data_IF_137120905841
#
_entry.id   IF_137120905841
#
_cell.length_a   1.000
_cell.length_b   1.000
_cell.length_c   1.000
_cell.angle_alpha   90.00
_cell.angle_beta   90.00
_cell.angle_gamma   90.00
#
_symmetry.space_group_name_H-M   'P 1'
#
loop_
_entity.id
_entity.type
_entity.pdbx_description
1 polymer ?
#
# COMPACT_ATOMS: atom_id res chain seq x y z
N UNK A 1 6.71 -75.57 -24.50
CA UNK A 1 7.74 -74.78 -25.04
C UNK A 1 7.66 -73.60 -24.13
N UNK A 2 8.54 -73.66 -23.90
CA UNK A 2 9.07 -72.74 -21.98
C UNK A 2 9.65 -71.46 -22.53
N UNK A 3 9.36 -70.80 -22.08
CA UNK A 3 9.96 -69.33 -22.29
C UNK A 3 10.41 -68.68 -20.84
N UNK A 4 11.97 -68.67 -20.93
CA UNK A 4 12.68 -68.04 -19.36
C UNK A 4 12.41 -66.84 -19.55
N UNK A 5 12.23 -66.26 -18.00
CA UNK A 5 12.21 -64.76 -17.68
C UNK A 5 13.25 -64.60 -17.13
N UNK A 6 14.02 -63.87 -17.99
CA UNK A 6 15.72 -63.20 -17.14
C UNK A 6 15.40 -62.42 -16.15
N UNK A 7 15.58 -62.67 -14.83
CA UNK A 7 15.47 -61.43 -13.88
C UNK A 7 16.67 -60.84 -14.11
N UNK A 8 16.74 -59.59 -14.38
CA UNK A 8 17.94 -58.12 -14.03
C UNK A 8 17.82 -57.51 -12.82
N UNK A 9 18.79 -58.24 -12.31
CA UNK A 9 19.52 -57.90 -10.78
C UNK A 9 19.67 -56.45 -10.66
N UNK A 10 18.73 -55.42 -10.59
CA UNK A 10 18.87 -54.35 -10.37
C UNK A 10 20.65 -53.63 -9.08
N UNK A 11 21.50 -53.32 -9.83
CA UNK A 11 22.16 -52.34 -8.79
C UNK A 11 21.97 -51.35 -7.71
N UNK A 12 22.12 -51.46 -6.46
CA UNK A 12 21.42 -51.20 -5.74
C UNK A 12 22.38 -49.33 -6.12
N UNK A 13 22.31 -47.97 -5.88
CA UNK A 13 22.78 -47.03 -6.38
C UNK A 13 23.21 -46.67 -4.43
N UNK A 14 24.92 -46.82 -4.63
CA UNK A 14 25.51 -46.45 -3.63
C UNK A 14 25.63 -45.29 -3.25
N UNK A 15 24.69 -44.85 -2.07
CA UNK A 15 25.01 -43.90 -0.92
C UNK A 15 26.26 -42.97 -1.21
N UNK A 16 26.28 -41.88 -1.57
CA UNK A 16 27.36 -41.24 -1.22
C UNK A 16 26.99 -40.41 0.15
N UNK A 17 27.83 -40.51 0.58
CA UNK A 17 27.64 -39.79 1.97
C UNK A 17 27.50 -38.41 1.54
N UNK A 18 27.00 -37.32 2.08
CA UNK A 18 27.16 -36.27 1.58
C UNK A 18 27.89 -35.70 3.37
N UNK A 19 29.03 -34.64 2.63
CA UNK A 19 30.10 -33.95 3.21
C UNK A 19 28.90 -33.73 4.66
N UNK A 20 29.85 -33.75 5.72
CA UNK A 20 29.15 -33.21 6.80
C UNK A 20 29.59 -31.56 7.04
N UNK A 21 28.69 -30.91 6.95
CA UNK A 21 28.54 -29.39 6.49
C UNK A 21 29.14 -28.96 8.24
N UNK A 22 30.28 -28.51 8.18
CA UNK A 22 30.70 -28.05 9.02
C UNK A 22 29.44 -27.07 10.02
N UNK A 23 29.44 -26.81 11.26
CA UNK A 23 28.44 -25.95 12.15
C UNK A 23 29.01 -24.18 11.54
N UNK A 24 28.52 -24.05 10.64
CA UNK A 24 28.47 -22.45 10.42
C UNK A 24 27.57 -22.02 11.46
N UNK A 25 27.85 -21.50 11.97
CA UNK A 25 26.41 -20.61 13.04
C UNK A 25 25.17 -20.61 11.79
N UNK A 26 23.96 -20.94 12.53
CA UNK A 26 22.76 -20.66 12.02
C UNK A 26 22.51 -19.24 11.39
N UNK A 27 22.84 -19.05 10.41
CA UNK A 27 22.38 -17.62 9.48
C UNK A 27 20.74 -16.80 10.15
N UNK A 28 21.41 -15.75 10.93
CA UNK A 28 19.44 -15.01 11.50
C UNK A 28 18.62 -15.37 10.51
N UNK A 29 18.02 -15.57 10.55
CA UNK A 29 16.36 -15.79 9.95
C UNK A 29 16.47 -14.44 9.35
N UNK A 30 15.95 -14.10 7.97
CA UNK A 30 15.88 -12.90 7.19
C UNK A 30 14.70 -12.40 7.99
N UNK A 31 13.67 -13.35 8.27
CA UNK A 31 11.92 -12.64 9.30
C UNK A 31 12.32 -12.21 10.65
N UNK A 32 13.51 -12.83 11.07
CA UNK A 32 13.75 -11.92 12.69
C UNK A 32 14.62 -10.48 12.61
N UNK A 33 14.72 -10.39 11.14
CA UNK A 33 15.07 -8.96 11.25
C UNK A 33 13.68 -7.80 10.61
N UNK A 34 13.49 -8.29 9.08
CA UNK A 34 12.28 -7.53 8.79
C UNK A 34 11.14 -7.53 8.97
N UNK A 35 10.81 -8.58 10.10
CA UNK A 35 9.28 -8.32 11.48
C UNK A 35 9.12 -6.88 12.21
N UNK A 36 10.38 -7.02 13.12
CA UNK A 36 10.78 -5.99 13.91
C UNK A 36 11.07 -4.50 12.99
N UNK A 37 11.04 -4.75 11.93
CA UNK A 37 11.57 -3.27 11.03
C UNK A 37 10.26 -2.95 10.45
N UNK A 38 9.75 -3.61 10.02
CA UNK A 38 8.13 -3.77 9.73
C UNK A 38 6.72 -2.90 10.95
N UNK A 39 7.27 -3.14 12.35
CA UNK A 39 6.79 -3.15 13.33
C UNK A 39 7.10 -1.36 13.86
N UNK A 40 8.23 -0.98 13.55
CA UNK A 40 9.11 -0.14 13.96
C UNK A 40 8.71 0.88 12.64
N UNK A 41 8.65 0.68 11.66
CA UNK A 41 8.07 0.99 10.06
C UNK A 41 6.92 1.95 10.30
N UNK A 42 5.77 0.80 10.93
CA UNK A 42 4.20 1.66 11.44
C UNK A 42 4.21 2.41 12.71
N UNK A 43 5.11 2.49 13.61
CA UNK A 43 5.09 3.34 14.34
C UNK A 43 5.13 4.88 14.23
N UNK A 44 4.97 5.61 15.30
CA UNK A 44 5.06 6.89 14.82
C UNK A 44 6.25 7.60 15.68
N UNK A 45 7.28 7.03 15.23
CA UNK A 45 8.80 7.11 16.12
C UNK A 45 9.32 8.28 14.46
N UNK A 46 9.65 9.43 14.87
CA UNK A 46 10.37 10.08 14.09
C UNK A 46 11.89 9.81 13.77
N UNK A 47 12.54 9.27 12.94
CA UNK A 47 14.12 9.48 13.38
C UNK A 47 15.06 10.95 12.87
N UNK A 48 14.41 11.59 12.03
CA UNK A 48 14.59 13.02 12.16
C UNK A 48 13.35 14.21 11.77
N UNK A 49 13.61 14.98 12.64
CA UNK A 49 12.25 16.20 12.04
C UNK A 49 13.03 16.94 11.72
N UNK A 50 13.33 17.44 10.17
CA UNK A 50 13.43 18.29 9.20
C UNK A 50 12.28 19.57 9.17
N UNK A 51 12.15 20.45 9.80
CA UNK A 51 11.30 21.87 9.87
C UNK A 51 9.88 21.17 9.14
N UNK A 52 9.15 20.31 10.28
CA UNK A 52 7.55 19.93 9.83
C UNK A 52 7.88 18.50 8.74
N UNK A 53 8.43 17.89 7.97
CA UNK A 53 8.65 16.74 7.37
C UNK A 53 9.29 15.98 8.59
N UNK A 54 8.64 14.91 8.89
CA UNK A 54 9.50 13.99 9.66
C UNK A 54 9.60 12.74 8.75
N UNK A 55 11.12 12.71 8.40
CA UNK A 55 11.74 11.11 7.79
C UNK A 55 11.30 10.14 9.18
N UNK A 56 10.22 9.32 8.98
CA UNK A 56 10.72 8.36 9.82
C UNK A 56 11.06 7.23 9.27
N UNK A 57 11.00 5.84 9.99
CA UNK A 57 11.71 4.37 9.14
C UNK A 57 11.09 4.13 8.07
N UNK A 58 9.66 4.57 7.78
CA UNK A 58 9.09 3.91 6.77
C UNK A 58 9.31 4.76 5.78
N UNK A 59 10.30 5.94 5.42
CA UNK A 59 10.85 6.30 4.18
C UNK A 59 12.48 5.71 4.06
N UNK A 60 13.27 4.77 5.34
CA UNK A 60 14.12 3.70 4.29
C UNK A 60 13.52 2.32 4.73
N UNK A 61 12.67 2.36 5.01
CA UNK A 61 12.22 0.67 5.03
C UNK A 61 12.24 0.09 3.66
N UNK A 62 11.29 0.79 2.60
CA UNK A 62 11.51 0.11 1.44
C UNK A 62 13.26 -0.61 0.62
N UNK A 63 14.28 0.87 0.61
CA UNK A 63 15.19 -0.12 0.20
C UNK A 63 16.12 -0.31 0.91
N UNK A 64 16.01 -0.36 2.26
CA UNK A 64 16.82 -0.97 3.12
C UNK A 64 15.82 -2.70 2.78
N UNK A 65 15.13 -3.21 3.08
CA UNK A 65 14.25 -4.15 2.76
C UNK A 65 14.51 -5.10 1.28
N UNK A 66 14.75 -3.81 0.67
CA UNK A 66 15.30 -4.97 -0.75
C UNK A 66 16.69 -4.81 -0.77
N UNK A 67 17.59 -4.34 -0.11
CA UNK A 67 19.25 -4.01 0.07
C UNK A 67 19.62 -5.32 0.92
N UNK A 68 18.91 -5.49 2.38
CA UNK A 68 18.99 -6.81 3.12
C UNK A 68 18.69 -8.40 2.07
N UNK A 69 17.52 -8.22 0.93
CA UNK A 69 16.65 -9.25 0.55
C UNK A 69 17.76 -9.50 -0.32
N UNK A 70 18.61 -8.67 -1.15
CA UNK A 70 19.43 -8.68 -2.39
C UNK A 70 20.85 -9.51 -1.66
N UNK A 71 20.83 -9.01 -0.73
CA UNK A 71 22.90 -9.20 0.41
C UNK A 71 22.07 -10.78 0.41
N UNK A 72 21.05 -11.53 1.66
CA UNK A 72 20.59 -12.86 1.70
C UNK A 72 20.34 -13.67 0.34
N UNK A 73 20.05 -13.20 -0.67
CA UNK A 73 19.85 -13.73 -1.74
C UNK A 73 21.10 -14.60 -2.48
N UNK A 74 22.29 -13.18 -2.63
CA UNK A 74 23.45 -13.91 -2.77
C UNK A 74 24.26 -14.40 -2.36
N UNK A 75 23.86 -14.38 -1.04
CA UNK A 75 24.77 -15.05 0.28
C UNK A 75 24.27 -16.76 0.13
N UNK A 76 22.82 -17.04 0.13
CA UNK A 76 22.16 -18.12 -0.49
C UNK A 76 22.84 -18.74 -1.95
N UNK A 77 22.99 -17.85 -3.00
CA UNK A 77 23.26 -18.31 -4.32
C UNK A 77 21.97 -18.42 -5.25
N UNK A 78 20.97 -17.75 -4.66
CA UNK A 78 19.58 -17.65 -5.69
C UNK A 78 19.49 -17.03 -6.47
N UNK A 79 18.61 -16.98 -7.94
CA UNK A 79 18.47 -16.81 -9.10
C UNK A 79 17.70 -15.54 -8.62
N UNK A 80 17.60 -13.93 -8.94
CA UNK A 80 16.70 -13.21 -7.91
C UNK A 80 15.83 -12.82 -9.49
N UNK A 81 14.77 -12.77 -9.65
CA UNK A 81 13.65 -12.56 -10.48
C UNK A 81 12.81 -11.20 -10.10
N UNK A 82 13.00 -10.01 -10.44
CA UNK A 82 11.83 -8.92 -10.23
C UNK A 82 11.04 -8.72 -11.70
N UNK A 83 9.91 -9.33 -11.68
CA UNK A 83 8.89 -9.26 -12.19
C UNK A 83 8.90 -8.03 -12.91
N UNK A 84 8.70 -7.35 -13.99
CA UNK A 84 7.98 -6.00 -14.40
C UNK A 84 9.44 -4.99 -14.37
N UNK A 85 9.97 -5.08 -13.75
CA UNK A 85 11.57 -4.30 -13.82
C UNK A 85 11.49 -2.98 -14.37
N UNK A 86 11.70 -3.92 -15.70
CA UNK A 86 11.17 -2.68 -16.66
C UNK A 86 10.35 -1.17 -16.81
N UNK A 87 8.91 -2.07 -16.40
CA UNK A 87 7.67 -1.05 -16.54
C UNK A 87 8.38 -0.19 -15.05
N UNK A 88 8.75 -0.16 -14.30
CA UNK A 88 9.68 0.67 -13.11
C UNK A 88 10.60 1.64 -13.96
N UNK A 89 11.29 1.01 -14.81
CA UNK A 89 12.72 1.85 -15.30
C UNK A 89 11.77 2.99 -16.23
N UNK A 90 10.92 2.98 -17.16
CA UNK A 90 9.79 3.28 -17.75
C UNK A 90 9.47 4.54 -17.07
N UNK A 91 8.65 4.23 -15.67
CA UNK A 91 7.94 5.14 -15.33
C UNK A 91 8.97 5.98 -14.27
N UNK A 92 10.40 5.83 -14.03
CA UNK A 92 11.33 6.78 -13.22
C UNK A 92 11.63 7.33 -14.72
N UNK A 93 11.94 6.96 -16.08
CA UNK A 93 12.11 7.67 -16.43
C UNK A 93 11.36 8.59 -16.93
N UNK A 94 9.85 8.33 -17.10
CA UNK A 94 8.70 9.31 -17.32
C UNK A 94 8.69 10.14 -16.44
N UNK A 95 9.09 10.04 -14.94
CA UNK A 95 9.12 10.57 -14.10
C UNK A 95 10.53 11.82 -14.03
N UNK A 96 11.66 11.44 -14.13
CA UNK A 96 12.97 12.11 -14.39
C UNK A 96 12.34 13.25 -15.79
N UNK A 97 12.02 12.91 -16.77
CA UNK A 97 11.48 13.71 -17.97
C UNK A 97 10.36 14.85 -17.55
N UNK A 98 9.37 14.29 -16.77
CA UNK A 98 8.50 15.52 -16.36
C UNK A 98 9.33 16.52 -15.40
N UNK A 99 10.15 16.23 -14.79
CA UNK A 99 11.40 17.27 -13.71
C UNK A 99 12.09 18.14 -14.59
N UNK A 100 12.41 17.36 -15.80
CA UNK A 100 13.52 18.43 -16.67
C UNK A 100 12.40 19.24 -17.55
N UNK A 101 11.44 18.78 -17.87
CA UNK A 101 10.45 19.59 -18.64
C UNK A 101 10.05 20.96 -17.93
N UNK A 102 9.64 20.53 -16.23
CA UNK A 102 9.24 21.35 -15.70
C UNK A 102 10.75 23.07 -15.67
N UNK A 103 11.59 22.77 -15.61
CA UNK A 103 12.84 22.80 -15.68
C UNK A 103 13.44 24.27 -16.90
N UNK A 104 12.63 23.27 -18.13
CA UNK A 104 12.95 23.90 -19.11
C UNK A 104 12.03 24.85 -19.43
N UNK A 105 10.73 24.88 -18.90
CA UNK A 105 9.19 25.81 -18.79
C UNK A 105 9.29 26.48 -17.66
N UNK A 106 10.32 26.27 -16.65
CA UNK A 106 10.19 27.22 -15.27
C UNK A 106 8.93 28.20 -14.92
N UNK A 107 8.38 28.38 -14.37
CA UNK A 107 7.48 29.24 -13.99
C UNK A 107 8.12 30.14 -12.52
N UNK A 108 8.42 31.19 -12.92
CA UNK A 108 9.47 31.64 -11.31
C UNK A 108 8.55 31.66 -10.13
N UNK A 109 7.49 32.13 -10.25
CA UNK A 109 5.88 32.18 -9.46
C UNK A 109 5.88 31.03 -8.62
N UNK A 110 5.79 29.61 -8.93
CA UNK A 110 5.55 28.76 -8.83
C UNK A 110 6.95 28.43 -7.67
N UNK A 111 8.13 28.69 -8.16
CA UNK A 111 9.16 28.23 -7.68
C UNK A 111 9.36 29.46 -6.15
N UNK A 112 8.69 30.51 -6.06
CA UNK A 112 8.52 31.37 -5.09
C UNK A 112 7.96 30.88 -4.15
N UNK A 113 6.27 30.96 -4.40
CA UNK A 113 5.33 29.84 -3.76
C UNK A 113 5.94 29.12 -2.84
N UNK A 114 6.40 27.78 -3.70
CA UNK A 114 7.13 26.54 -3.43
C UNK A 114 8.25 27.56 -1.76
N UNK A 115 9.28 27.91 -2.16
CA UNK A 115 10.27 28.35 -1.49
C UNK A 115 9.59 29.13 -0.19
N UNK A 116 8.53 29.83 -0.05
CA UNK A 116 7.78 30.70 0.65
C UNK A 116 7.13 29.62 1.73
N UNK A 117 6.10 28.89 0.85
CA UNK A 117 5.17 28.07 2.03
C UNK A 117 6.33 26.91 2.50
N UNK A 118 7.36 26.62 2.18
CA UNK A 118 7.63 25.14 2.65
C UNK A 118 9.36 25.44 3.25
N UNK A 119 9.78 26.51 3.17
CA UNK A 119 11.29 26.76 3.45
C UNK A 119 12.20 25.83 3.09
N UNK A 120 12.22 25.31 1.58
CA UNK A 120 12.93 24.30 1.15
C UNK A 120 12.84 24.79 -0.25
N UNK A 121 14.48 24.65 -0.83
CA UNK A 121 14.64 24.75 -1.99
C UNK A 121 13.77 23.64 -3.01
N UNK A 122 13.12 24.46 -3.92
CA UNK A 122 11.87 23.68 -4.63
C UNK A 122 12.71 21.99 -5.42
N UNK A 123 13.98 22.25 -5.75
CA UNK A 123 14.54 21.13 -6.14
C UNK A 123 14.32 19.86 -5.15
N UNK A 124 14.64 19.94 -3.59
CA UNK A 124 14.06 19.00 -2.60
C UNK A 124 13.13 18.13 -2.56
N UNK A 125 11.81 19.37 -3.07
CA UNK A 125 10.90 18.36 -3.54
C UNK A 125 10.69 17.31 -4.17
N UNK A 126 11.25 18.27 -5.51
CA UNK A 126 11.12 17.52 -7.13
C UNK A 126 12.08 15.88 -6.80
N UNK A 127 12.95 15.79 -6.06
CA UNK A 127 14.50 14.70 -5.52
C UNK A 127 13.44 13.69 -4.28
N UNK A 128 12.72 14.55 -3.63
CA UNK A 128 11.77 13.70 -2.67
C UNK A 128 10.55 12.88 -3.49
N UNK A 129 10.29 13.61 -4.49
CA UNK A 129 8.91 13.49 -5.21
C UNK A 129 9.30 12.03 -6.08
N UNK A 130 10.28 12.35 -6.53
CA UNK A 130 11.24 10.92 -7.48
C UNK A 130 11.40 9.90 -6.74
N UNK A 131 11.60 10.28 -5.19
CA UNK A 131 11.48 9.14 -4.56
C UNK A 131 10.50 8.35 -4.21
N UNK A 132 9.33 9.23 -3.88
CA UNK A 132 8.43 8.86 -3.33
C UNK A 132 7.59 8.03 -4.90
N UNK A 133 7.75 7.93 -5.96
CA UNK A 133 7.55 7.73 -7.05
C UNK A 133 8.32 6.05 -7.40
N UNK A 134 9.71 6.29 -6.74
CA UNK A 134 10.50 5.11 -6.37
C UNK A 134 10.09 3.71 -5.30
N UNK A 135 9.46 4.63 -4.17
CA UNK A 135 8.99 3.21 -3.18
C UNK A 135 7.85 2.46 -3.47
N UNK A 136 6.87 2.72 -4.11
CA UNK A 136 5.71 1.24 -4.24
C UNK A 136 6.88 0.12 -4.92
N UNK A 137 7.25 0.72 -6.06
CA UNK A 137 8.01 -0.04 -6.53
C UNK A 137 9.87 -0.67 -6.07
N UNK A 138 9.85 -0.39 -5.32
CA UNK A 138 11.21 -0.61 -4.39
C UNK A 138 10.66 -1.81 -3.34
N UNK A 139 9.56 -1.07 -2.22
CA UNK A 139 8.78 -1.90 -1.88
C UNK A 139 8.49 -3.36 -2.19
N UNK A 140 7.84 -3.05 -3.39
CA UNK A 140 7.42 -4.72 -4.49
C UNK A 140 8.30 -5.41 -4.45
N UNK A 141 9.24 -4.90 -4.85
CA UNK A 141 10.93 -5.88 -5.21
C UNK A 141 11.33 -6.35 -3.82
N UNK A 142 11.13 -5.46 -2.85
CA UNK A 142 11.55 -6.31 -1.67
C UNK A 142 10.59 -7.30 -1.02
N UNK A 143 9.23 -7.03 -1.80
CA UNK A 143 8.46 -8.64 -1.08
C UNK A 143 8.39 -9.50 -2.17
N UNK A 144 8.46 -9.24 -3.00
CA UNK A 144 9.22 -10.35 -4.32
C UNK A 144 10.61 -11.23 -4.21
N UNK A 145 11.77 -10.51 -3.76
CA UNK A 145 12.29 -11.01 -3.11
C UNK A 145 12.82 -11.93 -1.85
N UNK A 146 11.80 -11.33 -0.67
CA UNK A 146 11.81 -11.45 0.75
C UNK A 146 11.04 -12.89 -0.02
N UNK A 147 9.93 -13.31 -1.06
CA UNK A 147 8.74 -14.69 -1.22
C UNK A 147 9.62 -15.78 -1.64
N UNK A 148 10.99 -15.40 -1.92
CA UNK A 148 11.89 -16.38 -2.41
C UNK A 148 12.42 -16.74 -1.59
N UNK A 149 13.01 -16.14 -0.64
CA UNK A 149 13.90 -16.22 0.58
C UNK A 149 13.26 -17.06 1.61
N UNK A 150 12.10 -16.32 2.28
CA UNK A 150 11.55 -16.74 3.46
C UNK A 150 9.98 -17.34 3.37
N UNK A 151 9.62 -18.17 4.77
CA UNK A 151 8.17 -18.29 4.39
C UNK A 151 7.05 -17.43 4.66
N UNK A 152 6.44 -17.05 3.72
CA UNK A 152 5.43 -16.02 3.50
C UNK A 152 4.12 -15.99 5.09
N UNK A 153 4.66 -17.34 6.01
CA UNK A 153 3.78 -17.50 6.99
C UNK A 153 4.05 -16.11 8.15
N UNK A 154 5.75 -16.25 8.03
CA UNK A 154 5.76 -14.84 8.75
C UNK A 154 5.76 -13.69 8.67
N UNK A 155 5.61 -13.45 7.35
CA UNK A 155 5.11 -12.01 7.00
C UNK A 155 3.73 -11.88 7.51
N UNK A 156 2.96 -12.53 7.12
CA UNK A 156 1.75 -12.19 7.22
C UNK A 156 1.33 -11.90 8.63
N UNK A 157 1.91 -12.73 9.19
CA UNK A 157 1.97 -12.79 10.62
C UNK A 157 2.60 -11.42 11.13
N UNK A 158 3.81 -10.82 10.70
CA UNK A 158 4.76 -9.86 10.66
C UNK A 158 3.58 -8.40 10.62
N UNK A 159 3.12 -8.71 9.48
CA UNK A 159 2.50 -7.47 8.88
C UNK A 159 1.33 -7.32 9.86
N UNK A 160 0.46 -8.61 10.10
CA UNK A 160 -0.90 -8.42 11.03
C UNK A 160 -0.23 -7.50 12.27
N UNK A 161 1.01 -7.98 12.76
CA UNK A 161 0.92 -7.48 14.19
C UNK A 161 1.49 -6.06 14.54
N UNK A 162 2.14 -5.78 13.34
CA UNK A 162 2.31 -4.45 13.06
C UNK A 162 0.73 -3.78 13.05
N UNK A 163 0.51 -3.62 11.79
CA UNK A 163 -1.14 -2.81 12.02
C UNK A 163 -1.89 -3.18 13.17
N UNK A 164 -2.07 -4.11 13.82
CA UNK A 164 -2.87 -4.48 14.99
C UNK A 164 -2.12 -3.44 16.11
N UNK A 165 -1.26 -3.37 16.81
CA UNK A 165 0.02 -2.17 17.16
C UNK A 165 -0.57 -1.09 16.93
N UNK A 166 -0.27 -1.01 15.89
CA UNK A 166 -0.62 0.72 15.10
C UNK A 166 -1.73 1.26 15.68
N UNK A 167 -3.09 0.31 15.40
CA UNK A 167 -4.66 0.24 15.15
C UNK A 167 -4.66 0.66 16.77
N UNK A 168 -4.19 -0.33 17.83
CA UNK A 168 -4.43 -0.45 19.29
C UNK A 168 -4.14 0.73 19.64
N UNK A 169 -2.85 1.26 19.38
CA UNK A 169 -1.93 2.97 19.29
C UNK A 169 -3.34 4.08 19.27
N UNK A 170 -3.35 4.18 18.07
CA UNK A 170 -4.49 4.88 17.36
C UNK A 170 -5.69 4.57 18.42
N UNK A 171 -6.27 3.87 18.54
CA UNK A 171 -8.01 3.08 19.58
C UNK A 171 -7.41 3.89 21.40
N UNK A 172 -6.23 3.58 21.64
CA UNK A 172 -5.76 4.14 22.76
C UNK A 172 -5.28 5.48 22.75
N UNK A 173 -4.90 6.42 21.78
CA UNK A 173 -4.54 7.98 21.76
C UNK A 173 -6.51 8.52 22.01
N UNK A 174 -7.11 8.45 20.65
CA UNK A 174 -8.40 8.37 20.71
C UNK A 174 -9.12 8.10 22.08
N UNK A 175 -9.12 7.41 22.88
CA UNK A 175 -9.87 7.12 23.90
C UNK A 175 -9.50 8.25 25.19
N UNK A 176 -8.06 8.78 25.22
CA UNK A 176 -7.55 9.71 26.12
C UNK A 176 -8.11 11.16 25.40
N UNK A 177 -7.85 11.46 24.47
CA UNK A 177 -8.20 12.50 23.72
C UNK A 177 -9.30 12.16 22.72
N UNK A 178 -10.56 11.89 23.18
CA UNK A 178 -11.56 11.85 21.69
C UNK A 178 -11.92 13.31 21.25
N UNK A 179 -12.28 12.94 19.76
CA UNK A 179 -11.86 13.85 18.46
C UNK A 179 -13.54 13.89 18.34
N UNK A 180 -14.64 15.04 18.45
CA UNK A 180 -15.79 14.72 18.14
C UNK A 180 -16.12 15.30 16.66
N UNK A 181 -17.12 13.97 16.14
CA UNK A 181 -17.41 14.34 14.79
C UNK A 181 -17.26 15.61 14.46
N UNK A 182 -17.87 16.83 14.91
CA UNK A 182 -18.07 18.28 14.84
C UNK A 182 -16.71 18.79 14.80
N UNK A 183 -15.77 18.27 15.44
CA UNK A 183 -14.49 18.74 15.48
C UNK A 183 -13.40 18.05 14.02
N UNK A 184 -13.88 17.09 14.05
CA UNK A 184 -13.58 16.89 12.43
C UNK A 184 -13.49 17.36 11.37
N UNK A 185 -15.04 17.88 11.48
CA UNK A 185 -15.42 18.84 10.10
C UNK A 185 -15.81 19.56 9.84
N UNK A 186 -15.79 20.45 11.23
CA UNK A 186 -15.65 21.91 11.23
C UNK A 186 -14.16 22.84 11.50
N UNK A 187 -13.38 22.11 12.41
CA UNK A 187 -12.08 22.60 12.75
C UNK A 187 -11.22 22.15 11.99
N UNK A 188 -11.22 20.95 11.56
CA UNK A 188 -10.46 19.43 10.41
C UNK A 188 -9.22 19.21 11.49
N UNK A 189 -9.65 18.85 13.08
CA UNK A 189 -9.00 18.14 13.80
C UNK A 189 -9.08 16.58 13.52
N UNK A 190 -8.40 15.79 13.20
CA UNK A 190 -7.74 14.79 13.16
C UNK A 190 -7.83 13.18 14.18
N UNK A 191 -8.69 12.73 14.02
CA UNK A 191 -8.24 11.37 14.89
C UNK A 191 -7.12 10.94 14.89
N UNK A 192 -6.14 10.04 15.72
CA UNK A 192 -5.09 9.50 15.78
C UNK A 192 -5.12 8.29 15.44
N UNK A 193 -5.88 7.78 14.67
CA UNK A 193 -6.11 6.27 13.88
C UNK A 193 -5.94 6.38 12.37
N UNK A 194 -4.82 5.65 12.38
CA UNK A 194 -4.20 5.03 11.17
C UNK A 194 -5.25 4.96 10.18
N UNK A 195 -5.65 5.50 8.62
CA UNK A 195 -6.70 4.81 7.99
C UNK A 195 -5.80 3.68 7.00
N UNK A 196 -4.96 3.93 7.23
CA UNK A 196 -4.32 2.58 6.00
C UNK A 196 -3.98 1.39 6.83
N UNK A 197 -3.72 1.33 8.20
CA UNK A 197 -3.15 0.38 9.27
C UNK A 197 -4.22 -0.48 9.62
N UNK A 198 -5.69 0.54 9.73
CA UNK A 198 -6.76 -0.11 9.99
C UNK A 198 -7.60 -1.13 8.77
N UNK A 199 -7.40 -0.20 7.21
CA UNK A 199 -7.46 -1.06 6.39
C UNK A 199 -6.76 -2.28 6.17
N UNK A 200 -5.54 -2.06 6.21
CA UNK A 200 -4.66 -3.45 6.52
C UNK A 200 -5.20 -4.31 7.55
N UNK A 201 -5.75 -4.33 8.40
CA UNK A 201 -6.01 -4.70 9.88
C UNK A 201 -7.41 -5.58 9.04
N UNK A 202 -8.90 -4.81 8.49
CA UNK A 202 -9.91 -5.31 8.35
C UNK A 202 -9.56 -6.73 7.05
N UNK A 203 -8.34 -5.81 6.45
CA UNK A 203 -8.01 -6.94 5.14
C UNK A 203 -7.74 -8.58 5.47
N UNK A 204 -6.63 -7.80 6.25
CA UNK A 204 -6.13 -9.19 6.76
C UNK A 204 -6.82 -10.54 7.66
N UNK A 205 -7.16 -10.00 8.53
CA UNK A 205 -8.19 -10.37 9.77
C UNK A 205 -9.60 -11.09 8.88
N UNK A 206 -10.11 -10.44 8.12
CA UNK A 206 -10.74 -10.85 7.27
C UNK A 206 -10.31 -12.19 6.62
N UNK A 207 -9.36 -11.81 5.79
CA UNK A 207 -8.54 -12.40 4.99
C UNK A 207 -8.32 -13.97 6.12
N UNK A 208 -8.50 -13.85 6.75
CA UNK A 208 -8.19 -15.33 8.13
C UNK A 208 -9.48 -16.14 8.15
N UNK A 209 -10.60 -15.70 8.25
CA UNK A 209 -11.78 -15.64 8.28
C UNK A 209 -12.68 -16.11 7.43
N UNK A 210 -12.34 -15.93 6.13
CA UNK A 210 -12.47 -16.24 4.35
C UNK A 210 -11.91 -17.52 4.26
N UNK A 211 -10.65 -17.61 4.58
CA UNK A 211 -9.70 -18.84 3.46
C UNK A 211 -9.19 -19.96 4.82
N UNK A 212 -9.03 -19.45 6.01
CA UNK A 212 -8.48 -20.37 7.26
C UNK A 212 -10.23 -21.11 8.06
N UNK A 213 -11.12 -21.16 7.85
CA UNK A 213 -12.64 -21.39 8.48
C UNK A 213 -12.39 -22.71 8.94
N UNK A 214 -11.52 -23.79 8.32
CA UNK A 214 -11.64 -24.85 9.04
C UNK A 214 -10.76 -24.72 10.61
N UNK A 215 -9.96 -23.78 11.10
CA UNK A 215 -9.39 -23.77 11.88
C UNK A 215 -9.49 -22.82 13.00
N UNK A 216 -10.99 -23.00 13.65
CA UNK A 216 -12.05 -22.65 14.58
C UNK A 216 -10.44 -21.94 15.95
N UNK A 217 -9.48 -22.29 16.21
CA UNK A 217 -8.66 -21.56 17.01
C UNK A 217 -7.95 -20.56 16.35
N UNK A 218 -7.86 -20.01 15.11
CA UNK A 218 -7.60 -18.80 14.26
C UNK A 218 -8.95 -17.82 14.47
N UNK A 219 -10.09 -18.47 14.52
CA UNK A 219 -11.24 -17.62 14.02
C UNK A 219 -11.80 -16.20 15.29
N UNK A 220 -11.47 -16.69 16.18
CA UNK A 220 -11.88 -16.25 17.30
C UNK A 220 -10.79 -14.99 17.41
N UNK A 221 -9.58 -15.18 17.44
CA UNK A 221 -8.74 -13.69 17.31
C UNK A 221 -8.76 -13.24 15.98
N UNK A 222 -9.25 -13.59 14.94
CA UNK A 222 -9.05 -12.89 13.68
C UNK A 222 -10.68 -12.11 13.59
N UNK A 223 -11.80 -13.06 14.55
CA UNK A 223 -13.06 -12.13 14.48
C UNK A 223 -12.95 -10.53 15.53
N UNK A 224 -12.06 -10.85 16.48
CA UNK A 224 -11.85 -9.61 17.49
C UNK A 224 -10.90 -8.43 16.53
N UNK A 225 -9.84 -8.93 15.93
CA UNK A 225 -9.26 -7.97 14.84
C UNK A 225 -9.67 -7.75 14.11
N UNK A 226 -10.72 -8.78 13.49
CA UNK A 226 -11.60 -7.55 12.64
C UNK A 226 -12.85 -6.76 13.25
N UNK A 227 -13.33 -6.92 14.42
CA UNK A 227 -13.92 -5.81 15.24
C UNK A 227 -13.40 -4.81 15.26
N UNK A 228 -12.78 -5.12 15.98
CA UNK A 228 -11.71 -4.32 16.20
C UNK A 228 -10.82 -3.17 15.00
N UNK A 229 -10.82 -3.17 13.79
CA UNK A 229 -10.26 -2.81 12.79
C UNK A 229 -11.91 -1.93 12.29
N UNK A 230 -12.95 -2.65 12.25
CA UNK A 230 -14.60 -2.20 12.16
C UNK A 230 -14.67 -0.71 12.88
N UNK A 231 -14.36 -1.05 14.06
CA UNK A 231 -14.24 0.30 15.52
C UNK A 231 -13.56 1.53 15.09
N UNK A 232 -12.16 0.73 14.54
CA UNK A 232 -11.41 1.59 14.09
C UNK A 232 -11.33 2.75 12.93
N UNK A 233 -12.08 1.83 12.04
CA UNK A 233 -12.60 2.72 10.37
C UNK A 233 -13.78 3.47 11.08
N UNK A 234 -14.71 3.49 11.89
CA UNK A 234 -15.77 4.46 12.33
C UNK A 234 -15.40 4.98 12.77
N UNK A 235 -14.54 5.26 14.13
CA UNK A 235 -13.39 6.07 15.12
C UNK A 235 -12.96 7.28 14.10
N UNK A 236 -12.55 6.44 12.47
CA UNK A 236 -11.41 7.63 12.07
C UNK A 236 -12.34 8.53 11.20
N UNK A 237 -13.68 8.40 10.85
CA UNK A 237 -14.31 9.82 10.23
C UNK A 237 -13.68 9.60 9.30
N UNK A 238 -12.84 8.67 8.31
CA UNK A 238 -11.97 8.75 7.07
C UNK A 238 -12.93 7.98 6.13
N UNK A 239 -13.26 8.81 4.96
CA UNK A 239 -14.94 7.97 4.16
C UNK A 239 -13.43 7.35 3.02
N UNK A 240 -12.24 7.89 3.07
CA UNK A 240 -11.30 7.07 2.65
C UNK A 240 -10.67 5.25 2.89
N UNK A 241 -10.90 5.66 4.14
CA UNK A 241 -10.97 3.78 5.12
C UNK A 241 -11.74 3.43 4.77
N UNK A 242 -12.82 3.94 4.54
CA UNK A 242 -14.32 2.84 4.51
C UNK A 242 -14.52 2.27 2.94
N UNK A 243 -14.16 3.18 2.05
CA UNK A 243 -14.07 2.61 0.88
C UNK A 243 -13.31 1.68 0.59
N UNK A 244 -12.19 1.78 0.92
CA UNK A 244 -11.05 0.71 0.99
C UNK A 244 -11.70 -0.49 1.72
N UNK A 245 -12.10 -0.69 3.13
CA UNK A 245 -12.85 -1.46 3.63
C UNK A 245 -13.72 -2.29 3.09
N UNK A 246 -14.07 -1.57 1.98
CA UNK A 246 -15.42 -2.15 1.38
C UNK A 246 -15.23 -2.90 0.12
N UNK A 247 -14.03 -2.08 -0.25
CA UNK A 247 -13.62 -2.87 -1.10
C UNK A 247 -12.00 -4.15 -1.05
N UNK A 248 -11.66 -4.02 -0.23
CA UNK A 248 -10.90 -5.01 0.05
C UNK A 248 -11.99 -6.09 0.91
N UNK A 249 -13.11 -5.90 1.30
CA UNK A 249 -13.76 -7.10 1.53
C UNK A 249 -14.64 -7.69 0.59
N UNK A 250 -15.45 -6.48 -0.61
CA UNK A 250 -15.58 -7.20 -1.84
C UNK A 250 -14.82 -8.03 -2.44
N UNK A 251 -13.46 -7.89 -2.73
CA UNK A 251 -12.60 -8.68 -3.48
C UNK A 251 -12.11 -9.92 -2.69
N UNK A 252 -12.27 -10.24 -1.44
CA UNK A 252 -11.52 -11.21 -0.51
C UNK A 252 -13.26 -11.79 -1.00
N UNK A 253 -14.70 -11.74 -0.76
CA UNK A 253 -15.82 -12.45 -0.94
C UNK A 253 -15.85 -13.24 -2.15
N UNK A 254 -15.63 -12.16 -3.37
CA UNK A 254 -15.06 -12.31 -4.55
C UNK A 254 -14.55 -13.44 -4.21
N UNK A 255 -13.18 -13.09 -4.17
CA UNK A 255 -11.99 -14.39 -4.34
C UNK A 255 -12.56 -15.65 -4.09
N UNK A 256 -13.14 -15.80 -2.85
CA UNK A 256 -13.97 -17.52 -2.56
C UNK A 256 -15.02 -17.71 -3.02
N UNK A 257 -16.51 -17.04 -2.76
CA UNK A 257 -17.57 -17.30 -3.03
C UNK A 257 -17.84 -16.97 -4.74
N UNK A 258 -17.10 -16.27 -5.33
CA UNK A 258 -17.49 -15.56 -6.54
C UNK A 258 -18.74 -14.61 -6.88
N UNK A 259 -19.81 -15.38 -7.66
CA UNK A 259 -21.02 -14.15 -8.04
C UNK A 259 -21.96 -14.50 -7.00
N UNK A 260 -21.96 -15.78 -6.17
CA UNK A 260 -22.93 -16.22 -5.30
C UNK A 260 -23.01 -15.35 -3.46
N UNK A 261 -21.31 -15.06 -3.79
CA UNK A 261 -20.99 -14.46 -2.26
C UNK A 261 -21.20 -12.69 -2.42
N UNK A 262 -20.77 -12.43 -3.57
CA UNK A 262 -20.67 -11.23 -4.01
C UNK A 262 -22.49 -10.48 -4.26
N UNK A 263 -23.29 -11.30 -4.10
CA UNK A 263 -25.02 -11.20 -4.61
C UNK A 263 -24.90 -11.05 -2.88
N UNK A 264 -24.77 -12.01 -2.08
CA UNK A 264 -25.17 -12.24 -0.67
C UNK A 264 -24.74 -10.94 -0.20
N UNK A 265 -23.32 -10.50 -0.49
CA UNK A 265 -22.65 -9.12 0.33
C UNK A 265 -23.54 -8.32 -0.14
N UNK A 266 -23.71 -7.84 -1.47
CA UNK A 266 -24.41 -6.48 -1.88
C UNK A 266 -25.28 -6.49 -1.42
N UNK A 267 -26.50 -7.44 -1.19
CA UNK A 267 -27.76 -7.48 -0.27
C UNK A 267 -27.88 -7.09 0.91
N UNK A 268 -26.58 -7.47 1.64
CA UNK A 268 -26.38 -7.45 3.17
C UNK A 268 -25.80 -6.21 3.35
N UNK A 269 -25.44 -5.08 2.85
CA UNK A 269 -24.32 -4.47 2.32
C UNK A 269 -26.34 -3.06 2.22
N UNK A 270 -27.06 -3.67 1.42
CA UNK A 270 -28.24 -2.84 1.08
C UNK A 270 -29.08 -3.15 2.13
N UNK A 271 -28.80 -3.90 3.10
CA UNK A 271 -29.91 -4.10 4.32
C UNK A 271 -29.40 -2.64 5.55
N UNK A 272 -27.83 -3.56 5.46
CA UNK A 272 -27.42 -2.14 6.24
C UNK A 272 -27.67 -0.93 6.29
N UNK A 273 -27.53 -0.42 4.96
CA UNK A 273 -28.22 1.07 4.12
C UNK A 273 -29.28 1.28 4.49
N UNK A 274 -30.20 0.46 4.41
CA UNK A 274 -31.85 0.42 4.72
C UNK A 274 -31.90 0.95 5.77
N UNK A 275 -31.60 -0.07 6.84
CA UNK A 275 -31.63 -0.10 8.42
C UNK A 275 -30.76 1.23 8.72
N UNK A 276 -30.02 1.71 8.63
CA UNK A 276 -29.38 3.59 8.79
C UNK A 276 -29.18 4.31 7.89
N UNK A 277 -30.51 4.31 7.23
CA UNK A 277 -30.39 5.14 6.20
C UNK A 277 -30.79 6.52 6.96
N UNK A 278 -31.54 6.71 7.75
CA UNK A 278 -31.42 8.16 8.49
C UNK A 278 -30.48 8.32 9.32
N UNK A 279 -29.18 7.59 9.83
CA UNK A 279 -28.64 8.09 9.93
C UNK A 279 -27.02 8.24 9.03
N UNK A 280 -27.24 7.80 8.06
CA UNK A 280 -26.48 8.23 7.10
C UNK A 280 -27.09 8.89 6.30
N UNK A 281 -28.04 9.13 6.08
CA UNK A 281 -29.03 10.31 5.48
C UNK A 281 -27.99 11.96 6.17
N UNK A 282 -28.62 12.09 7.88
CA UNK A 282 -27.87 13.05 8.56
C UNK A 282 -26.16 13.67 8.11
N UNK A 283 -25.22 12.24 8.16
CA UNK A 283 -23.61 12.13 8.04
C UNK A 283 -23.69 12.81 7.00
N UNK A 284 -24.55 12.23 5.71
CA UNK A 284 -23.77 12.29 4.01
C UNK A 284 -24.19 14.22 3.92
N UNK A 285 -25.55 14.16 4.55
CA UNK A 285 -25.84 16.06 4.59
C UNK A 285 -25.00 16.76 5.01
N UNK A 286 -24.40 16.18 6.09
CA UNK A 286 -23.71 17.27 6.88
C UNK A 286 -22.08 17.01 6.19
N UNK A 287 -21.43 16.24 5.38
CA UNK A 287 -20.35 15.54 4.51
C UNK A 287 -20.41 16.93 3.23
N UNK A 288 -21.97 16.49 2.65
CA UNK A 288 -22.13 17.23 1.35
C UNK A 288 -22.12 18.81 1.59
N UNK A 289 -22.67 19.01 2.68
CA UNK A 289 -22.39 20.39 3.38
C UNK A 289 -21.33 21.15 4.07
N UNK A 290 -20.08 20.36 3.53
CA UNK A 290 -18.93 20.95 4.10
C UNK A 290 -17.64 20.40 3.47
N UNK A 291 -16.76 20.02 4.07
CA UNK A 291 -15.53 19.48 3.37
C UNK A 291 -15.09 18.40 2.10
N UNK A 292 -16.62 17.76 1.78
CA UNK A 292 -16.68 17.27 0.42
C UNK A 292 -16.58 18.34 -0.46
N UNK A 293 -17.32 18.74 -0.94
CA UNK A 293 -17.18 19.99 -1.62
C UNK A 293 -15.80 20.81 -2.42
N UNK A 294 -15.04 20.88 -1.31
CA UNK A 294 -13.66 20.96 -1.39
C UNK A 294 -12.69 20.22 -2.07
N UNK A 295 -13.11 19.16 -1.93
CA UNK A 295 -12.44 18.10 -2.36
C UNK A 295 -12.82 18.34 -4.18
N UNK A 296 -13.59 18.38 -4.33
CA UNK A 296 -14.13 18.83 -6.19
C UNK A 296 -13.85 20.04 -6.55
N UNK A 297 -13.67 21.22 -5.47
CA UNK A 297 -12.77 21.84 -5.64
C UNK A 297 -11.03 22.02 -6.10
N UNK A 298 -10.19 21.14 -5.26
CA UNK A 298 -9.31 20.74 -5.48
C UNK A 298 -9.02 19.55 -6.73
N UNK A 299 -10.02 18.92 -6.84
CA UNK A 299 -9.82 18.14 -8.41
C UNK A 299 -9.90 18.79 -9.36
N UNK A 300 -11.16 19.93 -9.14
CA UNK A 300 -10.54 21.12 -10.38
C UNK A 300 -9.69 21.92 -10.53
N UNK A 301 -8.52 22.13 -9.61
CA UNK A 301 -7.38 22.63 -9.33
C UNK A 301 -6.42 21.94 -10.59
N UNK A 302 -6.66 20.60 -9.79
CA UNK A 302 -5.89 19.56 -10.29
C UNK A 302 -5.80 19.58 -11.62
N UNK A 303 -7.16 19.49 -12.30
CA UNK A 303 -7.06 19.55 -13.58
C UNK A 303 -6.61 20.45 -14.37
N UNK A 304 -7.50 22.03 -13.69
CA UNK A 304 -6.21 23.50 -14.40
C UNK A 304 -4.92 22.86 -13.77
N UNK A 305 -4.18 22.18 -13.50
CA UNK A 305 -2.73 22.59 -13.17
C UNK A 305 -2.25 21.31 -14.32
N UNK A 306 -3.17 19.96 -14.61
CA UNK A 306 -2.89 18.96 -15.45
C UNK A 306 -2.86 19.79 -16.88
N UNK A 307 -3.62 20.89 -17.22
CA UNK A 307 -4.08 21.50 -18.67
C UNK A 307 -3.45 22.13 -18.74
N UNK A 308 -2.00 22.48 -17.98
CA UNK A 308 -0.35 23.51 -18.84
C UNK A 308 0.23 21.87 -19.21
N UNK A 309 0.37 21.02 -18.67
CA UNK A 309 1.48 19.98 -19.53
C UNK A 309 0.61 18.60 -19.18
N UNK A 310 -0.25 18.35 -20.59
CA UNK A 310 -0.93 17.73 -20.28
C UNK A 310 -0.69 15.83 -20.69
N UNK A 311 0.76 16.02 -21.82
CA UNK A 311 1.02 14.50 -21.69
C UNK A 311 2.44 14.11 -20.61
N UNK A 312 3.28 15.46 -20.19
CA UNK A 312 4.21 14.96 -19.42
C UNK A 312 3.82 15.17 -17.89
N UNK A 313 3.18 16.07 -17.87
CA UNK A 313 2.74 16.78 -16.68
C UNK A 313 3.52 17.88 -16.18
N UNK A 314 3.14 18.68 -14.97
CA UNK A 314 3.62 19.72 -14.56
C UNK A 314 5.82 19.49 -13.74
N UNK A 315 5.81 18.26 -13.77
CA UNK A 315 6.90 18.03 -12.62
C UNK A 315 6.76 17.50 -11.36
N UNK A 316 6.89 15.96 -11.11
CA UNK A 316 7.01 15.52 -9.94
C UNK A 316 7.39 16.82 -9.04
N UNK A 317 6.51 16.81 -7.73
CA UNK A 317 6.79 17.06 -6.71
C UNK A 317 6.33 18.73 -6.89
N UNK A 318 5.99 19.85 -8.06
CA UNK A 318 5.25 20.42 -8.58
C UNK A 318 3.71 21.06 -8.27
N UNK A 319 2.72 19.67 -7.94
CA UNK A 319 1.83 20.51 -8.11
C UNK A 319 1.17 21.06 -6.80
N UNK A 320 2.25 21.08 -5.95
CA UNK A 320 1.37 21.58 -4.57
C UNK A 320 2.31 23.25 -4.71
N UNK A 321 2.92 24.03 -5.37
CA UNK A 321 3.17 25.26 -5.70
C UNK A 321 2.02 25.87 -7.21
N UNK A 322 1.74 24.95 -7.77
CA UNK A 322 0.89 25.12 -8.99
C UNK A 322 -0.74 25.32 -7.96
N UNK A 323 -1.17 24.45 -7.45
CA UNK A 323 -2.46 24.92 -6.41
C UNK A 323 -2.50 25.78 -5.63
N UNK A 324 -1.17 26.25 -5.13
CA UNK A 324 -1.30 27.54 -4.35
C UNK A 324 -1.54 28.96 -5.80
N UNK A 325 -0.92 28.25 -6.63
CA UNK A 325 -1.32 29.50 -7.95
C UNK A 325 -2.80 29.29 -8.62
N UNK A 326 -3.00 28.58 -9.06
CA UNK A 326 -4.31 28.15 -9.61
C UNK A 326 -5.61 27.45 -8.83
N UNK A 327 -5.15 27.42 -7.73
CA UNK A 327 -7.04 27.31 -6.81
C UNK A 327 -7.81 27.79 -7.21
N UNK A 328 -8.82 27.17 -6.71
CA UNK A 328 -10.47 27.81 -7.02
C UNK A 328 -10.33 28.62 -5.62
N UNK A 329 -9.75 28.09 -5.04
CA UNK A 329 -10.06 28.88 -3.05
C UNK A 329 -8.98 29.79 -2.64
N UNK A 330 -9.41 30.40 -1.61
CA UNK A 330 -8.60 31.17 -1.58
C UNK A 330 -7.51 31.04 -1.07
N UNK A 331 -6.19 32.30 -1.10
CA UNK A 331 -4.84 31.50 -0.51
C UNK A 331 -4.98 30.96 1.40
N UNK A 332 -5.98 31.49 1.98
CA UNK A 332 -6.07 31.23 3.09
C UNK A 332 -6.26 29.73 3.57
N UNK A 333 -6.95 29.07 2.51
CA UNK A 333 -7.45 27.46 2.65
C UNK A 333 -6.24 26.69 1.90
N UNK A 334 -5.93 27.35 1.04
CA UNK A 334 -4.41 26.59 0.54
C UNK A 334 -3.00 26.15 1.53
N UNK A 335 -2.96 27.37 2.48
CA UNK A 335 -1.79 27.77 3.51
C UNK A 335 -2.19 26.68 4.53
N UNK A 336 -3.78 26.51 5.08
CA UNK A 336 -4.43 25.53 5.76
C UNK A 336 -4.35 23.98 5.82
N UNK A 337 -3.44 23.55 4.15
CA UNK A 337 -3.20 22.19 4.35
C UNK A 337 -4.25 21.84 3.29
N UNK A 338 -4.98 22.61 2.45
CA UNK A 338 -5.39 22.60 0.48
C UNK A 338 -4.23 22.13 -0.65
N UNK A 339 -3.06 20.96 0.09
CA UNK A 339 -1.63 21.40 -0.92
C UNK A 339 -2.07 20.20 -2.03
N UNK A 340 -2.57 19.09 -1.61
CA UNK A 340 -3.21 17.93 -2.58
C UNK A 340 -4.33 18.20 -3.26
N UNK A 341 -4.27 16.93 -4.13
CA UNK A 341 -5.90 17.07 -4.46
C UNK A 341 -6.83 15.52 -3.83
N UNK A 342 -6.23 15.10 -2.89
CA UNK A 342 -6.78 14.26 -1.90
C UNK A 342 -7.29 13.07 -2.64
N UNK A 343 -6.64 12.87 -4.09
CA UNK A 343 -6.82 11.67 -5.05
C UNK A 343 -5.56 11.74 -5.56
N UNK A 344 -4.86 10.52 -5.41
CA UNK A 344 -3.17 10.46 -6.26
C UNK A 344 -3.63 9.80 -7.62
N UNK A 345 -4.68 9.73 -8.64
CA UNK A 345 -4.22 9.36 -9.35
C UNK A 345 -4.19 10.86 -10.26
N UNK A 346 -4.98 11.88 -10.19
CA UNK A 346 -5.40 13.09 -10.17
C UNK A 346 -3.77 13.73 -10.01
N UNK A 347 -3.34 13.46 -8.56
CA UNK A 347 -2.09 14.24 -8.13
C UNK A 347 -0.67 13.66 -9.40
N UNK A 348 -0.75 12.17 -9.71
CA UNK A 348 0.32 11.78 -11.11
C UNK A 348 -0.50 11.72 -12.47
N UNK A 349 -1.68 12.43 -12.74
CA UNK A 349 -1.90 13.25 -13.87
C UNK A 349 -1.32 14.33 -13.99
N UNK A 350 -1.82 14.79 -12.96
CA UNK A 350 -1.03 16.63 -12.85
C UNK A 350 0.82 16.55 -13.06
N UNK A 351 0.95 15.56 -12.32
CA UNK A 351 2.88 15.89 -11.96
C UNK A 351 3.22 14.96 -13.03
N UNK A 352 2.60 14.16 -13.47
CA UNK A 352 3.45 13.05 -14.61
C UNK A 352 2.63 12.93 -15.95
N UNK A 353 1.52 13.73 -15.83
CA UNK A 353 0.84 13.57 -16.94
C UNK A 353 0.01 12.55 -17.48
N UNK A 354 -0.49 12.25 -18.81
CA UNK A 354 -1.06 10.82 -18.99
C UNK A 354 -0.41 9.44 -18.95
N UNK A 355 1.01 10.43 -19.47
CA UNK A 355 2.19 9.21 -20.11
C UNK A 355 2.35 8.63 -17.91
N UNK A 356 2.61 9.37 -17.43
CA UNK A 356 2.68 8.68 -15.85
C UNK A 356 1.77 8.09 -15.69
N UNK A 357 0.56 8.76 -15.55
CA UNK A 357 -0.93 8.32 -15.34
C UNK A 357 -1.22 6.60 -15.59
N UNK A 358 -1.00 6.65 -17.19
CA UNK A 358 -0.76 5.32 -17.85
C UNK A 358 0.01 4.06 -17.60
N UNK A 359 1.49 4.42 -17.26
CA UNK A 359 2.36 3.87 -16.48
C UNK A 359 2.18 3.23 -14.96
N UNK A 360 1.38 4.25 -14.30
CA UNK A 360 1.01 3.94 -13.10
C UNK A 360 -0.30 2.78 -13.10
N UNK A 361 -1.05 3.47 -14.08
CA UNK A 361 -2.20 2.34 -13.93
C UNK A 361 -2.01 0.91 -14.20
N UNK A 362 -0.91 1.20 -15.30
CA UNK A 362 -0.58 -0.41 -15.71
C UNK A 362 0.09 -0.82 -14.75
N UNK A 363 0.88 -0.46 -13.63
CA UNK A 363 1.89 -1.42 -12.61
C UNK A 363 0.72 -1.62 -11.80
N UNK A 364 0.04 -0.81 -11.60
CA UNK A 364 -1.67 -1.54 -10.45
C UNK A 364 -1.99 -2.70 -11.68
N UNK A 365 -2.51 -2.25 -12.65
CA UNK A 365 -3.20 -3.52 -13.17
C UNK A 365 -2.69 -4.86 -13.78
N UNK A 366 -1.49 -4.45 -13.69
CA UNK A 366 -0.30 -6.15 -14.33
C UNK A 366 -0.71 -7.08 -12.64
N UNK A 367 0.03 -6.38 -11.16
CA UNK A 367 -0.15 -6.27 -10.14
C UNK A 367 -1.32 -7.49 -9.31
N UNK A 368 -2.98 -6.52 -10.15
CA UNK A 368 -3.66 -7.20 -9.69
C UNK A 368 -4.33 -8.49 -10.92
N UNK A 369 -4.04 -8.28 -11.77
CA UNK A 369 -3.88 -9.45 -12.72
C UNK A 369 -3.14 -10.44 -12.50
N UNK A 370 -1.91 -10.28 -11.80
CA UNK A 370 -1.20 -11.55 -11.25
C UNK A 370 -1.31 -11.92 -10.13
N UNK A 371 -2.01 -11.12 -9.22
CA UNK A 371 -2.58 -11.88 -7.59
C UNK A 371 -3.74 -12.79 -8.55
N UNK A 372 -4.68 -11.91 -8.93
CA UNK A 372 -6.13 -12.66 -9.34
C UNK A 372 -5.60 -14.07 -9.73
N UNK A 373 -4.28 -14.34 -10.60
CA UNK A 373 -4.38 -15.61 -11.20
C UNK A 373 -4.10 -16.65 -10.10
N UNK A 374 -4.87 -18.16 -10.59
CA UNK A 374 -4.79 -19.31 -9.44
C UNK A 374 -3.68 -20.11 -10.46
N UNK A 375 -2.88 -20.43 -9.11
CA UNK A 375 -1.64 -21.06 -9.24
C UNK A 375 -2.14 -22.61 -8.34
N UNK A 376 -2.49 -23.50 -9.83
CA UNK A 376 -3.03 -24.78 -9.77
C UNK A 376 -2.95 -25.66 -8.57
N UNK A 377 -1.48 -25.42 -8.41
CA UNK A 377 -0.66 -26.90 -7.54
C UNK A 377 0.16 -26.16 -6.23
N UNK A 378 -0.47 -25.09 -5.78
CA UNK A 378 -0.77 -24.20 -4.53
C UNK A 378 -1.59 -24.48 -3.67
N UNK A 379 -0.90 -25.19 -1.84
CA UNK A 379 -1.76 -24.98 -1.20
C UNK A 379 -2.87 -23.64 -0.79
N UNK A 380 -3.79 -24.08 0.16
CA UNK A 380 -5.01 -23.35 0.82
C UNK A 380 -3.98 -22.10 1.32
N UNK A 381 -2.85 -21.98 1.69
CA UNK A 381 -2.33 -20.94 2.26
C UNK A 381 -1.71 -19.78 1.51
N UNK A 382 -1.58 -20.00 0.16
CA UNK A 382 -0.68 -19.43 -0.98
C UNK A 382 -1.98 -18.68 -1.26
N UNK A 383 -3.39 -19.14 -1.84
CA UNK A 383 -4.27 -18.50 -1.99
C UNK A 383 -5.28 -17.15 -1.08
N UNK A 384 -4.90 -17.80 0.39
CA UNK A 384 -5.07 -17.09 1.02
C UNK A 384 -4.30 -15.79 1.35
N UNK A 385 -2.92 -15.78 0.67
CA UNK A 385 -1.70 -14.74 0.98
C UNK A 385 -2.28 -14.13 -0.10
N UNK A 386 -2.60 -14.26 -1.23
CA UNK A 386 -2.63 -13.65 -2.61
C UNK A 386 -3.97 -13.25 -2.40
N UNK A 387 -4.95 -13.59 -1.83
CA UNK A 387 -6.58 -12.96 -1.91
C UNK A 387 -6.15 -11.68 -0.74
N UNK A 388 -5.64 -11.71 0.02
CA UNK A 388 -5.20 -10.77 1.22
C UNK A 388 -4.27 -9.72 0.34
N UNK A 389 -3.40 -9.65 -0.26
CA UNK A 389 -2.59 -9.16 -1.19
C UNK A 389 -3.32 -8.18 -1.99
N UNK A 390 -4.19 -8.92 -2.87
CA UNK A 390 -5.31 -8.37 -4.01
C UNK A 390 -6.20 -7.32 -3.11
N UNK A 391 -6.73 -7.89 -1.61
CA UNK A 391 -8.01 -6.79 -1.08
C UNK A 391 -7.06 -5.84 -0.43
N UNK A 392 -5.46 -6.15 -0.15
CA UNK A 392 -5.02 -4.97 0.44
C UNK A 392 -5.14 -3.33 -0.69
N UNK A 393 -4.43 -4.07 -2.04
CA UNK A 393 -4.29 -3.55 -3.45
C UNK A 393 -5.36 -2.49 -4.00
N UNK A 394 -6.41 -3.31 -4.00
CA UNK A 394 -7.63 -2.54 -4.49
C UNK A 394 -8.14 -1.84 -3.51
N UNK A 395 -8.18 -2.39 -2.06
CA UNK A 395 -8.94 -1.23 -1.23
C UNK A 395 -7.88 -0.15 -0.90
N UNK A 396 -6.96 -0.24 -0.81
CA UNK A 396 -5.84 1.10 -1.34
C UNK A 396 -6.01 1.64 -2.09
N UNK A 397 -6.03 0.95 -3.41
CA UNK A 397 -6.73 1.69 -4.99
C UNK A 397 -7.87 2.24 -4.71
N UNK A 398 -8.97 2.20 -4.03
CA UNK A 398 -10.25 2.94 -3.31
C UNK A 398 -10.07 4.18 -2.87
N UNK A 399 -9.53 3.74 -1.69
CA UNK A 399 -8.56 4.86 -0.72
C UNK A 399 -8.36 5.69 -1.67
N UNK A 400 -7.64 5.66 -1.99
CA UNK A 400 -6.69 6.68 -3.14
C UNK A 400 -7.14 7.86 -3.87
N UNK A 401 -8.75 7.08 -4.79
CA UNK A 401 -9.74 7.93 -5.21
C UNK A 401 -10.06 9.07 -4.31
N UNK A 402 -9.92 9.17 -3.10
CA UNK A 402 -10.44 10.31 -2.13
C UNK A 402 -9.23 10.57 -0.94
N UNK A 403 -7.95 9.71 -1.04
CA UNK A 403 -6.60 9.87 -0.70
C UNK A 403 -5.66 9.69 -0.98
N UNK A 404 -4.61 10.15 -0.02
CA UNK A 404 -3.27 9.02 -0.24
C UNK A 404 -3.29 7.28 -0.14
N UNK A 405 -3.20 6.57 -0.28
CA UNK A 405 -2.79 4.91 0.14
C UNK A 405 -1.70 4.07 -0.84
N UNK A 406 -1.63 4.46 -2.21
CA UNK A 406 -0.61 3.56 -2.95
C UNK A 406 0.59 4.71 -3.43
N UNK A 407 0.76 5.75 -3.51
CA UNK A 407 1.92 6.40 -3.33
C UNK A 407 1.73 7.54 -2.06
N UNK A 408 2.91 7.88 -1.93
CA UNK A 408 3.61 8.73 -1.04
C UNK A 408 3.61 10.25 -1.40
N UNK A 409 2.61 11.21 -1.00
CA UNK A 409 2.62 12.54 -1.45
C UNK A 409 3.77 13.46 -0.66
N UNK A 410 3.47 14.67 -0.96
CA UNK A 410 4.62 15.31 0.21
C UNK A 410 4.02 15.91 1.03
N UNK A 411 2.71 16.19 0.70
CA UNK A 411 1.77 16.54 1.62
C UNK A 411 1.93 15.64 2.57
N UNK A 412 1.58 14.63 2.32
CA UNK A 412 1.54 13.20 3.18
C UNK A 412 2.50 12.80 3.55
N UNK A 413 3.83 13.42 3.24
CA UNK A 413 5.10 12.90 3.48
C UNK A 413 5.73 13.06 5.54
N UNK A 414 4.77 12.78 6.01
CA UNK A 414 4.65 12.35 7.14
C UNK A 414 4.79 10.71 7.54
N UNK A 415 5.50 10.56 8.21
CA UNK A 415 5.76 8.58 8.54
C UNK A 415 4.36 7.93 8.42
N UNK A 416 3.35 8.60 9.19
CA UNK A 416 1.96 8.42 8.30
C UNK A 416 1.62 7.57 7.12
N UNK A 417 1.72 7.95 6.43
CA UNK A 417 1.65 8.15 4.76
C UNK A 417 2.62 7.07 4.26
N UNK A 418 3.65 7.00 4.49
CA UNK A 418 4.94 6.19 3.64
C UNK A 418 4.80 5.12 4.02
N UNK A 419 4.67 4.43 5.41
CA UNK A 419 4.86 3.25 5.97
C UNK A 419 3.49 1.74 5.42
N UNK A 420 2.67 2.98 5.26
CA UNK A 420 1.59 1.88 4.90
C UNK A 420 1.41 1.36 3.12
N UNK A 421 1.78 2.55 2.36
CA UNK A 421 2.34 2.31 1.37
C UNK A 421 3.77 1.33 0.89
N UNK A 422 4.79 1.11 1.91
CA UNK A 422 5.86 0.36 1.90
C UNK A 422 4.96 -1.26 2.41
N UNK A 423 4.39 -1.34 3.38
CA UNK A 423 3.38 -2.72 3.72
C UNK A 423 2.69 -3.36 2.62
N UNK A 424 2.24 -2.15 2.07
CA UNK A 424 0.92 -2.53 0.86
C UNK A 424 1.61 -3.31 -0.47
N UNK A 425 2.87 -2.90 -0.77
CA UNK A 425 3.76 -2.78 -1.83
C UNK A 425 4.17 -4.37 -1.88
N UNK A 426 5.16 -4.11 -0.48
CA UNK A 426 5.83 -5.21 -0.03
C UNK A 426 5.16 -6.38 0.01
N UNK A 427 3.84 -6.48 0.22
CA UNK A 427 3.04 -7.65 0.80
C UNK A 427 2.74 -8.20 -0.69
N UNK A 428 1.93 -7.03 -1.59
CA UNK A 428 1.30 -7.38 -2.95
C UNK A 428 2.94 -8.04 -4.21
N UNK A 429 3.93 -7.58 -3.73
CA UNK A 429 4.95 -8.28 -4.49
C UNK A 429 5.53 -9.73 -4.02
N UNK A 430 5.12 -10.11 -2.71
CA UNK A 430 5.37 -11.31 -1.92
C UNK A 430 4.31 -12.11 -2.51
N UNK A 431 2.66 -11.66 -2.78
CA UNK A 431 1.86 -12.41 -3.15
C UNK A 431 2.41 -12.97 -4.56
N UNK A 432 2.68 -11.61 -5.64
CA UNK A 432 2.85 -11.98 -6.81
C UNK A 432 4.26 -13.19 -7.06
N UNK A 433 4.94 -12.86 -6.26
CA UNK A 433 6.44 -14.22 -6.39
C UNK A 433 5.56 -15.17 -6.35
N UNK A 434 4.89 -15.70 -5.72
CA UNK A 434 3.84 -16.72 -5.76
C UNK A 434 3.21 -17.48 -6.75
N UNK A 435 3.27 -16.60 -7.93
CA UNK A 435 2.44 -16.76 -9.29
C UNK A 435 3.59 -17.06 -10.32
N UNK A 436 4.72 -16.84 -9.86
CA UNK A 436 5.95 -17.86 -10.77
C UNK A 436 6.20 -18.97 -10.80
N UNK A 437 6.70 -19.28 -12.34
CA UNK A 437 6.77 -20.69 -12.49
C UNK A 437 7.99 -21.13 -11.86
N UNK A 438 7.91 -22.53 -11.44
CA UNK A 438 9.35 -22.93 -11.34
C UNK A 438 9.97 -23.61 -10.03
N UNK A 439 9.50 -22.43 -8.90
CA UNK A 439 9.70 -22.23 -7.93
C UNK A 439 9.21 -23.21 -6.62
N UNK A 440 9.59 -24.29 -6.26
CA UNK A 440 9.07 -25.10 -4.79
C UNK A 440 8.93 -24.02 -3.44
N UNK A 441 8.37 -23.62 -2.94
CA UNK A 441 8.24 -23.25 -1.94
C UNK A 441 9.07 -24.01 -0.38
N UNK A 442 10.39 -23.52 -0.15
CA UNK A 442 11.14 -23.58 0.93
C UNK A 442 9.77 -24.57 1.76
#
# INVERSE_FOLDING_TARGET
MAKGVMAMAASSPTRVSAPSSGRLGRPIPFQAIVVPLLVLSMLPLPLVTIRSAGFGFGTLAAPLFLLIGLALARHRRQPIEIPYAWLFVVLMTAAIISVINSWLFWDPNVGTSMERGFGHRWIGYQVTALYFVAIPFLAFAAGVVYAQVERLTSLYVGVLMSVTVTTVIGLWTWWHNPVNPIDVYLKGARPNINPDATLFLIALSAGVLVWQHHRWRLWVPALVLLLMGLVAAFLSYALNTWLGALGAMTVLIWSRWRSRGLLAWLAGLGLVAIAVQETLGTIVAQRLGGNDLDRIGLWHSALIVWSKSPIIGVGAGNLVGYMERFSVFSIALVLQGYQQAHNIFLEVLAELGLVGLALFLTFIGVVIWRLRRRVPRRGVAARHFQAAGLAMVVGSALMALVGSGLVPTIASAGWEGIAPVVVCWFFAGAGVAMTMPGRATP
#
